data_IF_422858812503
#
_entry.id   IF_422858812503
#
_cell.length_a   1.000
_cell.length_b   1.000
_cell.length_c   1.000
_cell.angle_alpha   90.00
_cell.angle_beta   90.00
_cell.angle_gamma   90.00
#
_symmetry.space_group_name_H-M   'P 1'
#
loop_
_entity.id
_entity.type
_entity.pdbx_description
1 polymer ?
#
# COMPACT_ATOMS: atom_id res chain seq x y z
N UNK A 1 10.25 9.57 -8.16
CA UNK A 1 9.36 8.54 -7.79
C UNK A 1 8.10 8.37 -7.65
N UNK A 2 7.80 8.94 -6.19
CA UNK A 2 6.23 9.56 -5.96
C UNK A 2 5.25 10.02 -6.54
N UNK A 3 6.04 11.07 -7.03
CA UNK A 3 4.73 11.80 -8.07
C UNK A 3 4.55 11.27 -9.63
N UNK A 4 5.55 10.58 -9.94
CA UNK A 4 5.54 9.40 -11.18
C UNK A 4 4.74 8.27 -10.99
N UNK A 5 4.85 7.60 -9.68
CA UNK A 5 3.98 6.64 -9.49
C UNK A 5 2.36 6.46 -9.66
N UNK A 6 2.20 7.91 -9.12
CA UNK A 6 0.39 8.71 -8.90
C UNK A 6 0.10 8.82 -10.70
N UNK A 7 1.45 10.12 -11.45
CA UNK A 7 0.92 10.42 -12.46
C UNK A 7 0.79 9.48 -13.53
N UNK A 8 1.17 8.22 -13.60
CA UNK A 8 1.67 7.32 -14.86
C UNK A 8 0.20 6.50 -15.41
N UNK A 9 -0.83 6.86 -15.05
CA UNK A 9 -1.76 5.77 -15.53
C UNK A 9 -2.36 6.78 -16.77
N UNK A 10 -2.20 6.19 -17.98
CA UNK A 10 -2.47 7.52 -19.01
C UNK A 10 -4.26 7.35 -19.97
N UNK A 11 -5.04 8.00 -19.49
CA UNK A 11 -6.65 7.82 -20.88
C UNK A 11 -7.34 6.60 -20.51
N UNK A 12 -8.14 7.49 -19.72
CA UNK A 12 -10.28 7.85 -20.13
C UNK A 12 -10.73 8.09 -18.70
N UNK A 13 -10.85 8.98 -18.19
CA UNK A 13 -11.74 9.55 -17.14
C UNK A 13 -11.18 9.52 -15.75
N UNK A 14 -10.96 10.96 -15.48
CA UNK A 14 -10.92 11.48 -14.39
C UNK A 14 -9.52 11.82 -13.60
N UNK A 15 -9.01 12.58 -14.21
CA UNK A 15 -7.90 13.98 -13.47
C UNK A 15 -8.56 13.51 -11.78
N UNK A 16 -8.36 12.15 -10.97
CA UNK A 16 -8.54 12.81 -9.97
C UNK A 16 -7.23 13.25 -8.97
N UNK A 17 -7.06 14.70 -8.62
CA UNK A 17 -6.28 15.34 -8.07
C UNK A 17 -5.89 14.52 -6.61
N UNK A 18 -4.52 13.95 -6.46
CA UNK A 18 -3.89 12.97 -5.70
C UNK A 18 -3.10 14.07 -4.94
N UNK A 19 -3.29 14.45 -3.66
CA UNK A 19 -2.69 14.97 -2.34
C UNK A 19 -1.06 13.61 -2.20
N UNK A 20 0.15 14.41 -2.03
CA UNK A 20 1.25 14.03 -2.14
C UNK A 20 2.15 14.09 -0.74
N UNK A 21 2.50 13.51 0.44
CA UNK A 21 3.18 14.23 1.49
C UNK A 21 4.10 13.63 1.62
N UNK A 22 5.64 13.54 1.91
CA UNK A 22 6.72 12.55 2.14
C UNK A 22 7.26 13.51 3.41
N UNK A 23 6.73 12.51 4.66
CA UNK A 23 7.50 13.25 5.94
C UNK A 23 8.11 11.62 6.46
N UNK A 24 9.70 12.63 6.80
CA UNK A 24 10.43 11.30 7.11
C UNK A 24 10.63 9.69 6.53
N UNK A 25 10.11 8.87 7.59
CA UNK A 25 10.08 7.76 6.77
C UNK A 25 9.06 7.30 5.54
N UNK A 26 8.23 7.88 5.75
CA UNK A 26 6.84 7.80 4.73
C UNK A 26 6.36 8.46 3.83
N UNK A 27 6.14 8.12 2.72
CA UNK A 27 5.47 8.80 1.44
C UNK A 27 3.86 8.19 1.65
N UNK A 28 2.86 9.87 1.48
CA UNK A 28 1.61 9.59 1.76
C UNK A 28 0.76 9.72 0.59
N UNK A 29 0.20 8.99 -0.16
CA UNK A 29 -0.82 9.45 -1.32
C UNK A 29 -2.34 9.48 -0.21
N UNK A 30 -3.25 10.33 -0.79
CA UNK A 30 -4.67 10.58 -0.89
C UNK A 30 -4.95 11.26 -1.88
N UNK A 31 -6.33 10.68 -2.42
CA UNK A 31 -6.98 11.53 -3.45
C UNK A 31 -7.74 13.10 -2.80
N UNK A 32 -7.71 14.41 -3.41
CA UNK A 32 -7.87 15.13 -2.86
C UNK A 32 -9.57 15.57 -2.92
N UNK A 33 -10.31 14.68 -3.73
CA UNK A 33 -11.71 15.13 -3.77
C UNK A 33 -12.69 14.25 -2.87
N UNK A 34 -12.17 13.15 -2.07
CA UNK A 34 -12.94 12.43 -1.05
C UNK A 34 -12.98 13.40 -0.17
N UNK A 35 -13.69 14.16 0.30
CA UNK A 35 -13.98 15.04 1.45
C UNK A 35 -13.90 14.10 3.02
N UNK A 36 -14.45 13.14 2.72
CA UNK A 36 -14.83 12.26 3.70
C UNK A 36 -13.07 11.79 5.00
N UNK A 37 -12.73 12.37 5.60
CA UNK A 37 -12.23 11.72 6.55
C UNK A 37 -12.11 10.65 6.68
N UNK A 38 -10.68 9.64 6.64
CA UNK A 38 -10.42 8.04 7.15
C UNK A 38 -11.53 8.03 8.70
N UNK A 39 -12.12 6.83 8.82
CA UNK A 39 -12.65 6.43 9.81
C UNK A 39 -11.52 6.35 11.13
N UNK A 40 -11.82 6.74 11.58
CA UNK A 40 -11.03 6.21 13.59
C UNK A 40 -10.11 4.74 13.30
N UNK A 41 -11.10 3.70 12.42
CA UNK A 41 -10.93 2.38 12.55
C UNK A 41 -11.36 1.81 11.51
N UNK A 42 -10.70 0.36 10.53
CA UNK A 42 -11.18 -0.02 9.73
C UNK A 42 -9.98 -1.08 9.39
N UNK A 43 -10.38 -1.74 8.17
CA UNK A 43 -9.70 -2.79 7.66
C UNK A 43 -8.42 -1.69 7.40
N UNK A 44 -7.03 -2.59 7.31
CA UNK A 44 -5.54 -2.27 6.57
C UNK A 44 -5.24 -3.42 5.67
N UNK A 45 -4.81 -3.05 4.92
CA UNK A 45 -3.93 -3.57 3.47
C UNK A 45 -2.01 -3.51 4.15
N UNK A 46 -1.85 -4.60 4.11
CA UNK A 46 -0.49 -4.44 4.12
C UNK A 46 0.25 -4.59 2.78
N UNK A 47 1.45 -4.68 2.18
CA UNK A 47 1.82 -5.13 1.13
C UNK A 47 3.25 -5.31 1.23
N UNK A 48 4.37 -6.40 1.30
CA UNK A 48 5.22 -6.57 1.65
C UNK A 48 6.15 -6.46 0.57
N UNK A 49 7.89 -6.09 0.27
CA UNK A 49 8.05 -6.55 -0.93
C UNK A 49 9.83 -6.27 -0.61
N UNK A 50 10.29 -7.29 -1.54
CA UNK A 50 11.58 -7.33 -1.53
C UNK A 50 12.39 -6.19 -2.33
N UNK A 51 13.48 -5.57 -1.77
CA UNK A 51 14.08 -3.99 -1.83
C UNK A 51 14.34 -3.97 -3.53
N UNK A 52 14.44 -5.16 -4.05
CA UNK A 52 15.22 -5.06 -5.41
C UNK A 52 13.56 -4.51 -6.48
N UNK A 53 12.26 -5.78 -5.64
CA UNK A 53 11.18 -5.28 -6.25
C UNK A 53 10.08 -4.22 -6.07
N UNK A 54 10.78 -3.10 -4.80
CA UNK A 54 10.02 -2.39 -4.69
C UNK A 54 9.43 -1.59 -5.78
N UNK A 55 10.11 -0.62 -6.51
CA UNK A 55 9.61 0.21 -7.44
C UNK A 55 7.96 -0.87 -8.31
N UNK A 56 8.55 -1.78 -8.96
CA UNK A 56 7.27 -3.08 -9.18
C UNK A 56 6.04 -2.75 -8.39
N UNK A 57 6.53 -3.40 -7.26
CA UNK A 57 5.40 -3.61 -6.15
C UNK A 57 4.59 -2.57 -6.19
N UNK A 58 5.31 -1.00 -5.76
CA UNK A 58 4.49 -0.06 -5.99
C UNK A 58 3.98 0.67 -6.70
N UNK A 59 4.15 0.57 -8.23
CA UNK A 59 3.83 0.43 -9.32
C UNK A 59 2.78 -0.05 -9.67
N UNK A 60 2.65 -1.76 -9.56
CA UNK A 60 1.35 -2.25 -9.37
C UNK A 60 0.56 -2.27 -8.07
N UNK A 61 0.57 -1.57 -7.02
CA UNK A 61 -0.57 -0.91 -5.78
C UNK A 61 -0.84 -0.03 -6.37
N UNK A 62 -0.07 1.55 -7.13
CA UNK A 62 0.07 2.41 -7.41
C UNK A 62 -1.76 2.06 -8.86
N UNK A 63 -1.42 1.88 -9.43
CA UNK A 63 -2.31 0.84 -10.99
C UNK A 63 -3.68 0.66 -9.88
N UNK A 64 -3.77 -0.45 -9.16
CA UNK A 64 -5.21 -0.75 -8.72
C UNK A 64 -5.34 0.02 -7.68
N UNK A 65 -4.90 1.06 -7.18
CA UNK A 65 -5.61 2.03 -6.18
C UNK A 65 -6.02 3.15 -7.25
N UNK A 66 -5.28 3.59 -8.30
CA UNK A 66 -5.80 4.36 -9.02
C UNK A 66 -7.15 4.11 -10.25
N UNK A 67 -7.86 2.71 -9.87
CA UNK A 67 -9.32 2.66 -10.57
C UNK A 67 -10.27 2.35 -9.35
N UNK A 68 -9.68 2.46 -8.10
CA UNK A 68 -10.40 2.49 -6.97
C UNK A 68 -9.91 3.15 -5.90
N UNK A 69 -10.42 4.12 -6.08
CA UNK A 69 -9.27 5.41 -4.73
C UNK A 69 -9.15 5.05 -3.58
N UNK A 70 -8.47 4.94 -2.88
CA UNK A 70 -8.28 5.42 -1.55
C UNK A 70 -6.85 5.99 -0.53
N UNK A 71 -6.68 6.02 0.34
CA UNK A 71 -5.47 6.73 0.53
C UNK A 71 -4.25 5.60 0.66
N UNK A 72 -3.03 6.00 0.64
CA UNK A 72 -2.20 4.92 0.76
C UNK A 72 -0.45 5.31 1.57
N UNK A 73 0.06 4.64 2.07
CA UNK A 73 1.38 5.27 2.22
C UNK A 73 2.86 4.07 1.97
N UNK A 74 3.80 4.40 1.88
CA UNK A 74 4.93 3.53 1.61
C UNK A 74 6.28 4.22 2.05
N UNK A 75 7.42 3.05 2.01
CA UNK A 75 8.37 3.78 2.77
C UNK A 75 9.41 4.87 1.40
N UNK A 76 9.38 5.58 1.97
CA UNK A 76 10.18 6.95 0.64
C UNK A 76 11.12 6.72 0.10
N UNK A 77 12.00 5.49 0.45
CA UNK A 77 13.15 4.82 -0.57
C UNK A 77 13.60 3.59 0.12
N UNK A 78 14.08 3.20 -1.08
CA UNK A 78 14.78 1.68 -0.97
C UNK A 78 15.79 1.45 0.44
N UNK A 79 16.14 2.79 1.30
CA UNK A 79 17.37 1.78 2.56
C UNK A 79 16.00 1.93 3.63
N UNK A 80 15.01 2.80 3.30
CA UNK A 80 14.10 2.32 4.61
C UNK A 80 13.29 1.53 4.14
N UNK A 81 12.64 0.67 3.00
CA UNK A 81 12.36 -0.69 2.70
C UNK A 81 12.90 -1.45 3.63
N UNK A 82 15.02 -1.48 3.47
CA UNK A 82 15.90 -2.19 3.91
C UNK A 82 15.74 -2.40 5.36
N UNK A 83 15.73 -1.08 6.07
CA UNK A 83 15.47 -1.10 7.29
C UNK A 83 13.94 -2.05 7.88
N UNK A 84 12.99 -1.70 7.10
CA UNK A 84 11.39 -2.88 7.64
C UNK A 84 11.65 -3.99 6.94
N UNK A 85 12.77 -4.22 6.60
CA UNK A 85 13.04 -6.02 6.20
C UNK A 85 13.97 -6.29 7.08
N UNK A 86 15.08 -5.49 7.95
CA UNK A 86 16.04 -5.90 8.85
C UNK A 86 15.36 -6.73 10.04
N UNK A 87 16.48 -7.33 10.57
CA UNK A 87 16.06 -8.04 11.62
C UNK A 87 15.81 -6.99 12.78
N UNK A 88 16.13 -6.07 12.32
CA UNK A 88 16.24 -4.90 13.99
C UNK A 88 15.00 -3.95 13.64
N UNK A 89 13.87 -4.74 12.89
CA UNK A 89 12.31 -3.66 12.25
C UNK A 89 11.68 -4.04 13.51
N UNK A 90 10.90 -3.25 14.42
CA UNK A 90 10.16 -4.13 15.14
C UNK A 90 9.12 -5.29 14.59
N UNK A 91 8.50 -6.12 15.39
CA UNK A 91 8.05 -7.37 14.16
C UNK A 91 6.30 -6.75 14.00
N UNK A 92 5.96 -5.67 14.66
CA UNK A 92 4.82 -5.22 14.07
C UNK A 92 4.70 -4.84 12.86
N UNK A 93 5.80 -3.98 12.69
CA UNK A 93 5.79 -3.23 11.32
C UNK A 93 7.00 -3.95 9.97
N UNK A 94 7.47 -5.04 10.99
CA UNK A 94 8.72 -5.99 9.36
C UNK A 94 7.78 -6.40 8.87
N UNK A 95 8.05 -6.41 7.57
CA UNK A 95 8.08 -6.79 6.18
C UNK A 95 6.66 -5.87 5.58
N UNK A 96 6.34 -4.75 6.59
CA UNK A 96 4.95 -4.05 5.44
C UNK A 96 5.70 -2.70 4.67
N UNK A 97 5.99 -2.96 3.69
CA UNK A 97 6.28 -1.63 2.77
C UNK A 97 5.72 -1.02 2.20
N UNK A 98 4.25 -1.00 2.17
CA UNK A 98 3.00 -0.47 1.33
C UNK A 98 1.35 -0.64 2.69
N UNK A 99 0.80 0.62 3.14
CA UNK A 99 -0.15 -0.20 3.95
C UNK A 99 -1.38 1.02 3.06
N UNK A 100 -2.13 -0.06 2.86
CA UNK A 100 -3.70 0.18 2.15
C UNK A 100 -4.61 0.62 3.03
N UNK A 101 -5.50 2.06 2.86
CA UNK A 101 -6.46 2.07 3.65
C UNK A 101 -8.32 1.98 2.78
N UNK A 102 -8.33 0.92 2.79
CA UNK A 102 -9.92 1.24 2.23
C UNK A 102 -10.98 1.93 3.01
N UNK A 103 -11.92 2.45 2.48
CA UNK A 103 -12.89 3.23 3.25
C UNK A 103 -14.16 2.20 4.13
N UNK A 104 -14.67 1.07 3.62
CA UNK A 104 -14.86 0.32 4.19
C UNK A 104 -14.95 -1.17 3.73
N UNK A 105 -15.64 -2.19 3.95
CA UNK A 105 -15.18 -3.69 4.06
C UNK A 105 -15.41 -3.73 2.71
N UNK A 106 -16.65 -3.31 1.72
CA UNK A 106 -16.75 -3.84 0.34
C UNK A 106 -15.92 -3.72 -0.33
N UNK A 107 -14.74 -2.13 -0.29
CA UNK A 107 -13.46 -1.49 -1.16
C UNK A 107 -12.39 -2.53 -0.74
N UNK A 108 -12.11 -2.56 1.12
CA UNK A 108 -11.49 -4.09 1.74
C UNK A 108 -11.35 -5.08 0.61
N UNK A 109 -12.46 -5.51 0.53
CA UNK A 109 -12.37 -7.04 -0.55
C UNK A 109 -12.17 -6.80 -1.98
N UNK A 110 -12.31 -5.94 -2.41
CA UNK A 110 -11.96 -5.49 -3.99
C UNK A 110 -10.88 -5.22 -4.21
N UNK A 111 -9.64 -4.58 -3.00
CA UNK A 111 -8.91 -3.82 -3.35
C UNK A 111 -7.88 -5.24 -2.97
N UNK A 112 -7.96 -5.78 -2.31
CA UNK A 112 -7.12 -7.19 -1.68
C UNK A 112 -7.10 -8.39 -2.49
N UNK A 113 -8.02 -8.44 -3.43
CA UNK A 113 -8.08 -9.28 -4.69
C UNK A 113 -7.34 -8.75 -5.42
N UNK A 114 -7.65 -7.68 -6.28
CA UNK A 114 -6.92 -7.05 -6.98
C UNK A 114 -5.50 -6.77 -7.09
N UNK A 115 -5.30 -6.31 -5.91
CA UNK A 115 -3.57 -6.42 -5.05
C UNK A 115 -2.99 -7.75 -5.39
N UNK A 116 -3.63 -8.41 -4.69
CA UNK A 116 -3.04 -10.42 -4.86
C UNK A 116 -2.42 -10.46 -6.28
N UNK A 117 -3.91 -10.35 -6.89
CA UNK A 117 -3.06 -10.87 -8.60
C UNK A 117 -2.37 -9.84 -9.02
N UNK A 118 -2.04 -8.44 -9.01
CA UNK A 118 -1.18 -7.75 -8.98
C UNK A 118 0.05 -7.91 -9.26
N UNK A 119 0.09 -8.19 -7.59
CA UNK A 119 1.62 -8.77 -7.07
C UNK A 119 2.14 -9.69 -7.05
N UNK A 120 1.17 -10.98 -7.82
CA UNK A 120 1.53 -11.79 -7.64
C UNK A 120 3.11 -12.48 -8.76
N UNK A 121 3.87 -12.90 -7.85
CA UNK A 121 5.09 -13.71 -9.05
C UNK A 121 6.10 -13.08 -7.97
N UNK A 122 5.79 -11.53 -7.45
CA UNK A 122 7.09 -10.94 -6.99
C UNK A 122 7.25 -11.02 -5.67
N UNK A 123 8.90 -11.05 -5.48
CA UNK A 123 9.71 -11.27 -4.37
C UNK A 123 9.61 -10.71 -2.80
N UNK A 124 9.50 -10.77 -1.57
CA UNK A 124 9.09 -10.20 -0.13
C UNK A 124 8.61 -11.10 0.76
N UNK A 125 9.18 -10.22 1.79
CA UNK A 125 9.29 -11.33 3.11
C UNK A 125 7.31 -11.44 3.53
N UNK A 126 7.27 -12.63 4.50
CA UNK A 126 6.19 -12.75 4.96
C UNK A 126 5.50 -11.79 6.05
N UNK A 127 4.89 -11.33 6.29
CA UNK A 127 4.28 -10.41 6.93
C UNK A 127 3.68 -10.66 8.51
N UNK A 128 4.19 -11.31 9.56
CA UNK A 128 4.02 -12.00 10.37
C UNK A 128 3.28 -11.80 11.83
N UNK A 129 2.68 -10.33 11.64
CA UNK A 129 1.68 -10.10 12.22
C UNK A 129 0.42 -10.10 12.13
N UNK A 130 0.06 -10.42 10.59
CA UNK A 130 -1.47 -10.11 9.95
C UNK A 130 -1.35 -11.08 9.33
N UNK A 131 -3.07 -11.26 8.93
CA UNK A 131 -3.63 -12.49 8.53
C UNK A 131 -2.96 -12.52 6.68
N UNK A 132 -2.63 -13.87 6.00
CA UNK A 132 -2.30 -13.48 4.39
C UNK A 132 -3.58 -13.30 3.72
N UNK A 133 -3.72 -12.96 2.57
CA UNK A 133 -4.94 -13.07 2.05
C UNK A 133 -5.40 -14.18 1.04
N UNK A 134 -3.70 -15.08 0.91
CA UNK A 134 -4.17 -16.27 0.27
C UNK A 134 -2.53 -16.90 0.70
N UNK A 135 -2.50 -18.18 0.73
CA UNK A 135 -1.40 -18.94 0.54
C UNK A 135 -0.17 -18.57 -0.33
N UNK A 136 1.34 -18.01 0.35
CA UNK A 136 1.66 -17.08 -0.86
C UNK A 136 1.68 -15.74 -1.60
N UNK A 137 0.81 -15.37 -0.66
CA UNK A 137 0.15 -13.80 -1.25
C UNK A 137 1.25 -12.82 -0.42
N UNK A 138 1.72 -11.98 -1.11
CA UNK A 138 2.28 -10.68 -0.35
C UNK A 138 1.42 -9.61 0.49
N UNK A 139 0.23 -9.77 0.13
CA UNK A 139 -0.77 -8.95 0.67
C UNK A 139 -1.46 -9.96 1.97
N UNK A 140 -1.58 -8.98 2.69
CA UNK A 140 -1.78 -9.21 4.07
C UNK A 140 -2.47 -8.24 4.64
N UNK A 141 -3.16 -8.41 5.74
CA UNK A 141 -4.34 -7.64 6.58
C UNK A 141 -4.82 -7.85 7.86
N UNK A 142 -5.43 -6.28 8.46
CA UNK A 142 -5.42 -6.84 9.81
C UNK A 142 -7.17 -5.05 9.71
N UNK A 143 -7.56 -5.63 11.37
CA UNK A 143 -8.50 -4.78 10.94
C UNK A 143 -7.96 -3.92 12.79
N UNK A 144 -7.69 -2.79 12.36
CA UNK A 144 -7.35 -1.35 14.09
C UNK A 144 -7.44 0.14 13.61
N UNK A 145 -7.09 0.39 14.48
CA UNK A 145 -7.51 1.92 14.86
C UNK A 145 -6.56 2.62 13.90
N UNK A 146 -6.74 3.80 13.21
CA UNK A 146 -6.23 4.76 12.15
C UNK A 146 -4.55 5.73 12.50
N UNK A 147 -3.87 5.42 11.97
CA UNK A 147 -2.26 5.74 12.38
C UNK A 147 -1.77 6.71 11.51
#
# INVERSE_FOLDING_TARGET
MARAAVAGGGSRGGEGDWGVTVEGFWCTARPTGSGTALPAQGWKIHVSAASEAAAEVLSAVASVIAEDPCAFKFAADREKLHEINSRNSERGSAGKFITVYPADERQFRRIAEELHRATGGLPGPAVLSDRPYAPGSRVHYRYGVFA
#
